data_IF_085434110518
#
_entry.id   IF_085434110518
#
_cell.length_a   1.000
_cell.length_b   1.000
_cell.length_c   1.000
_cell.angle_alpha   90.00
_cell.angle_beta   90.00
_cell.angle_gamma   90.00
#
_symmetry.space_group_name_H-M   'P 1'
#
loop_
_entity.id
_entity.type
_entity.pdbx_description
1 polymer ?
#
# COMPACT_ATOMS: atom_id res chain seq x y z
N UNK A 1 -0.75 15.20 8.55
CA UNK A 1 -0.50 13.69 7.58
C UNK A 1 -1.26 12.79 8.19
N UNK A 2 -2.14 11.41 7.52
CA UNK A 2 -2.30 10.50 8.37
C UNK A 2 -1.36 9.61 8.76
N UNK A 3 -1.20 8.94 9.60
CA UNK A 3 -0.42 7.37 10.06
C UNK A 3 0.32 6.70 8.67
N UNK A 4 -1.24 6.81 7.98
CA UNK A 4 -1.62 5.96 6.87
C UNK A 4 -0.76 6.41 5.52
N UNK A 5 -1.07 7.79 5.24
CA UNK A 5 -0.52 8.31 4.42
C UNK A 5 1.02 8.66 4.47
N UNK A 6 1.42 8.46 5.81
CA UNK A 6 2.96 7.88 6.17
C UNK A 6 3.55 6.77 5.68
N UNK A 7 2.68 6.25 6.14
CA UNK A 7 3.23 4.42 5.71
C UNK A 7 3.12 4.04 3.91
N UNK A 8 2.57 4.54 3.37
CA UNK A 8 2.33 4.77 2.30
C UNK A 8 3.56 5.64 1.74
N UNK A 9 4.32 6.21 2.14
CA UNK A 9 4.78 7.60 1.70
C UNK A 9 6.16 6.76 1.85
N UNK A 10 6.00 5.56 2.75
CA UNK A 10 7.71 5.01 3.16
C UNK A 10 7.54 3.54 2.08
N UNK A 11 6.31 3.14 1.98
CA UNK A 11 7.07 2.38 0.34
C UNK A 11 7.28 3.07 -0.42
N UNK A 12 6.86 3.74 -1.07
CA UNK A 12 7.13 4.70 -2.34
C UNK A 12 8.74 5.06 -1.81
N UNK A 13 9.14 5.71 -1.05
CA UNK A 13 10.51 5.79 -0.42
C UNK A 13 11.37 4.79 -0.80
N UNK A 14 10.71 3.95 -0.56
CA UNK A 14 11.64 2.21 -0.08
C UNK A 14 11.80 1.96 -1.59
N UNK A 15 10.33 1.61 -2.72
CA UNK A 15 10.38 1.10 -4.03
C UNK A 15 11.71 2.33 -4.86
N UNK A 16 11.75 3.71 -4.36
CA UNK A 16 12.30 4.86 -5.48
C UNK A 16 13.76 4.49 -5.65
N UNK A 17 13.92 3.77 -5.18
CA UNK A 17 15.63 3.08 -5.15
C UNK A 17 15.83 2.45 -6.13
N UNK A 18 14.57 1.74 -6.83
CA UNK A 18 14.31 0.59 -7.61
C UNK A 18 13.64 1.12 -9.17
N UNK A 19 13.20 2.33 -8.69
CA UNK A 19 12.35 3.11 -9.95
C UNK A 19 13.30 3.26 -11.65
N UNK A 20 14.22 3.22 -11.10
CA UNK A 20 15.21 2.94 -13.03
C UNK A 20 15.55 2.09 -13.63
N UNK A 21 15.13 0.81 -13.08
CA UNK A 21 15.94 -0.25 -13.16
C UNK A 21 14.58 -1.39 -13.17
N UNK A 22 13.74 -1.15 -12.29
CA UNK A 22 12.38 -2.03 -12.36
C UNK A 22 11.02 -1.60 -12.68
N UNK A 23 10.65 -1.58 -13.92
CA UNK A 23 9.37 -0.85 -14.22
C UNK A 23 8.06 -1.86 -13.31
N UNK A 24 8.77 -2.54 -12.11
CA UNK A 24 7.87 -3.19 -11.55
C UNK A 24 7.16 -2.48 -10.23
N UNK A 25 8.45 -1.96 -10.02
CA UNK A 25 8.79 -0.98 -9.18
C UNK A 25 8.11 0.14 -9.01
N UNK A 26 8.87 1.30 -10.52
CA UNK A 26 7.70 2.32 -11.17
C UNK A 26 6.38 1.94 -11.05
N UNK A 27 5.78 0.63 -11.69
CA UNK A 27 4.52 0.63 -11.25
C UNK A 27 3.69 0.44 -9.91
N UNK A 28 4.55 0.36 -8.73
CA UNK A 28 4.10 -0.40 -7.35
C UNK A 28 4.13 0.99 -7.29
N UNK A 29 5.14 2.27 -7.57
CA UNK A 29 5.01 3.86 -7.00
C UNK A 29 3.80 4.27 -7.27
N UNK A 30 3.42 4.27 -8.76
CA UNK A 30 1.90 5.07 -9.16
C UNK A 30 1.24 3.84 -8.34
N UNK A 31 0.79 3.15 -8.10
CA UNK A 31 -0.48 1.97 -7.24
C UNK A 31 -0.53 2.55 -6.06
N UNK A 32 0.87 2.80 -5.31
CA UNK A 32 0.74 3.31 -3.58
C UNK A 32 0.41 4.88 -3.88
N UNK A 33 0.44 5.44 -4.73
CA UNK A 33 0.19 7.19 -5.37
C UNK A 33 -1.56 7.32 -5.24
N UNK A 34 -2.06 6.16 -6.04
CA UNK A 34 -3.65 6.32 -6.46
C UNK A 34 -3.85 5.28 -5.04
N UNK A 35 -3.55 4.54 -4.26
CA UNK A 35 -3.83 4.32 -3.01
C UNK A 35 -3.96 5.59 -1.83
N UNK A 36 -3.04 6.34 -2.35
CA UNK A 36 -2.85 7.26 -1.37
C UNK A 36 -4.43 8.36 -1.64
N UNK A 37 -4.98 8.47 -2.81
CA UNK A 37 -5.79 9.44 -3.14
C UNK A 37 -6.65 8.78 -2.93
N UNK A 38 -7.09 7.10 -2.94
CA UNK A 38 -8.32 6.31 -2.65
C UNK A 38 -8.18 6.57 -1.18
N UNK A 39 -7.32 6.56 -0.07
CA UNK A 39 -7.24 7.20 1.31
C UNK A 39 -8.34 7.90 1.73
N UNK A 40 -8.11 8.78 0.80
CA UNK A 40 -8.58 10.51 1.37
C UNK A 40 -10.15 10.48 0.99
N UNK A 41 -10.52 9.03 0.03
CA UNK A 41 -12.10 9.28 -0.38
C UNK A 41 -12.75 8.06 0.21
N UNK A 42 -12.22 7.14 1.14
CA UNK A 42 -13.14 5.85 2.05
C UNK A 42 -13.91 6.44 1.98
N UNK A 43 -15.16 4.67 1.64
CA UNK A 43 -15.98 4.96 2.01
C UNK A 43 -16.51 3.39 2.20
N UNK A 44 -17.51 3.28 2.66
CA UNK A 44 -18.50 1.64 2.76
C UNK A 44 -18.09 0.79 1.17
N UNK A 45 -18.83 1.65 0.25
CA UNK A 45 -18.97 0.92 -1.19
C UNK A 45 -17.87 0.59 -2.00
N UNK A 46 -16.18 1.24 -1.11
CA UNK A 46 -15.31 1.29 -2.03
C UNK A 46 -13.97 0.59 -0.91
N UNK A 47 -14.03 0.15 0.09
CA UNK A 47 -13.26 -0.31 0.80
C UNK A 47 -12.96 -2.04 0.76
N UNK A 48 -13.76 -2.81 0.41
CA UNK A 48 -13.57 -3.74 -0.03
C UNK A 48 -12.59 -4.07 -1.43
N UNK A 49 -12.53 -3.43 -2.21
CA UNK A 49 -11.39 -3.35 -3.15
C UNK A 49 -10.42 -2.70 -2.78
N UNK A 50 -10.27 -1.50 -2.11
CA UNK A 50 -9.16 -1.18 -1.66
C UNK A 50 -8.26 -2.22 -0.60
N UNK A 51 -9.13 -3.16 0.05
CA UNK A 51 -8.35 -3.96 0.80
C UNK A 51 -8.01 -5.01 0.27
N UNK A 52 -8.54 -5.58 -0.81
CA UNK A 52 -8.61 -6.34 -2.07
C UNK A 52 -6.43 -6.21 -2.91
N UNK A 53 -6.89 -4.41 -3.51
CA UNK A 53 -5.73 -4.24 -3.83
C UNK A 53 -4.55 -4.28 -2.94
N UNK A 54 -4.72 -3.58 -1.73
CA UNK A 54 -3.84 -3.65 -0.71
C UNK A 54 -2.95 -5.46 -0.30
N UNK A 55 -4.10 -5.94 -0.40
CA UNK A 55 -3.71 -7.68 0.03
C UNK A 55 -3.23 -8.36 -1.14
N UNK A 56 -3.43 -8.48 -2.53
CA UNK A 56 -2.76 -8.42 -3.86
C UNK A 56 -1.28 -7.52 -3.66
N UNK A 57 -1.12 -6.44 -3.98
CA UNK A 57 0.20 -5.99 -3.26
C UNK A 57 1.26 -6.43 -1.97
N UNK A 58 0.63 -7.20 -0.91
CA UNK A 58 0.76 -7.78 0.03
C UNK A 58 1.68 -8.70 -0.45
N UNK A 59 0.96 -9.64 -1.33
CA UNK A 59 1.02 -11.03 -1.69
C UNK A 59 2.50 -11.06 -2.58
N UNK A 60 2.46 -10.11 -3.49
CA UNK A 60 3.37 -9.66 -4.68
C UNK A 60 4.34 -9.29 -3.97
N UNK A 61 4.63 -8.76 -2.93
CA UNK A 61 5.74 -8.16 -2.23
C UNK A 61 6.47 -9.20 -1.63
N UNK A 62 5.77 -10.07 -0.45
CA UNK A 62 6.09 -11.08 0.05
C UNK A 62 7.85 -12.06 -0.57
N UNK A 63 7.60 -12.05 -1.89
CA UNK A 63 8.83 -13.15 -2.24
C UNK A 63 10.08 -11.53 -2.32
N UNK A 64 9.84 -10.60 -2.33
CA UNK A 64 10.67 -9.61 -2.15
C UNK A 64 11.30 -8.82 -0.97
N UNK A 65 10.56 -9.74 -0.19
CA UNK A 65 10.59 -9.35 1.58
C UNK A 65 12.44 -9.02 2.10
N UNK A 66 13.10 -9.86 1.95
CA UNK A 66 14.79 -9.26 1.91
C UNK A 66 15.18 -7.70 0.97
N UNK A 67 14.50 -7.01 0.14
CA UNK A 67 15.07 -5.98 -0.81
C UNK A 67 13.89 -5.06 -0.11
N UNK A 68 12.45 -5.43 0.21
CA UNK A 68 11.55 -4.35 0.64
C UNK A 68 11.01 -4.80 1.90
N UNK A 69 11.27 -4.74 2.83
CA UNK A 69 11.17 -5.53 4.48
C UNK A 69 9.81 -4.08 4.87
N UNK A 70 10.05 -2.65 4.51
CA UNK A 70 9.05 -1.90 4.85
C UNK A 70 7.79 -1.68 3.76
N UNK A 71 7.99 -2.01 2.75
CA UNK A 71 6.99 -2.37 2.26
C UNK A 71 5.77 -3.05 2.28
N UNK A 72 6.70 -4.39 2.79
CA UNK A 72 5.71 -5.59 3.27
C UNK A 72 5.35 -5.28 4.96
N UNK A 73 5.95 -4.80 5.62
CA UNK A 73 5.14 -4.36 6.77
C UNK A 73 4.68 -3.72 7.00
N UNK A 74 4.43 -2.47 6.22
CA UNK A 74 3.79 -1.34 6.32
C UNK A 74 2.15 -1.79 4.97
N UNK A 75 2.13 -2.56 4.17
CA UNK A 75 1.04 -2.81 3.70
C UNK A 75 -0.13 -4.14 4.46
N UNK A 76 0.96 -5.44 5.20
CA UNK A 76 0.18 -5.54 6.29
C UNK A 76 -0.23 -4.77 7.52
N UNK A 77 0.09 -3.69 7.66
CA UNK A 77 -0.51 -2.70 8.30
C UNK A 77 -1.94 -2.11 7.99
N UNK A 78 -2.04 -1.43 6.60
CA UNK A 78 -2.21 -0.85 6.03
C UNK A 78 -3.69 -1.91 5.50
N UNK A 79 -3.61 -3.19 5.68
CA UNK A 79 -4.34 -3.48 5.64
C UNK A 79 -5.05 -4.05 6.70
N UNK A 80 -4.81 -4.42 7.86
CA UNK A 80 -5.46 -4.56 9.14
C UNK A 80 -6.10 -3.29 9.94
N UNK A 81 -5.68 -2.11 8.94
CA UNK A 81 -5.98 -1.03 9.60
C UNK A 81 -7.43 -0.68 8.72
N UNK A 82 -7.38 -0.45 7.63
CA UNK A 82 -8.83 -1.23 6.81
C UNK A 82 -9.53 -2.04 6.99
N UNK A 83 -9.06 -3.05 7.67
CA UNK A 83 -9.80 -3.98 7.81
C UNK A 83 -10.76 -3.71 9.28
N UNK A 84 -10.15 -3.25 10.03
CA UNK A 84 -10.93 -2.60 11.21
C UNK A 84 -12.02 -1.13 10.86
N UNK A 85 -11.39 -0.63 9.85
CA UNK A 85 -11.83 0.43 9.58
C UNK A 85 -13.34 0.54 8.81
N UNK A 86 -13.32 -0.67 8.38
CA UNK A 86 -14.49 -1.25 7.37
C UNK A 86 -15.82 -1.74 8.72
N UNK A 87 -15.23 -2.29 10.08
CA UNK A 87 -16.43 -2.40 11.37
C UNK A 87 -16.93 -1.63 11.93
N UNK A 88 -16.15 0.19 11.57
CA UNK A 88 -16.41 1.31 12.26
C UNK A 88 -17.42 2.12 11.39
N UNK A 89 -17.38 1.97 9.82
CA UNK A 89 -17.61 2.96 8.99
C UNK A 89 -19.28 2.45 8.71
#
# INVERSE_FOLDING_TARGET
MSEIEKKIDECIEELSQYRFFSAEAEMAIKNFEELKKQMKNLSRENIDDIIRGVEEGYRASLPYSGFLPTTVANLKFIKEWLEKKKEEL
#
